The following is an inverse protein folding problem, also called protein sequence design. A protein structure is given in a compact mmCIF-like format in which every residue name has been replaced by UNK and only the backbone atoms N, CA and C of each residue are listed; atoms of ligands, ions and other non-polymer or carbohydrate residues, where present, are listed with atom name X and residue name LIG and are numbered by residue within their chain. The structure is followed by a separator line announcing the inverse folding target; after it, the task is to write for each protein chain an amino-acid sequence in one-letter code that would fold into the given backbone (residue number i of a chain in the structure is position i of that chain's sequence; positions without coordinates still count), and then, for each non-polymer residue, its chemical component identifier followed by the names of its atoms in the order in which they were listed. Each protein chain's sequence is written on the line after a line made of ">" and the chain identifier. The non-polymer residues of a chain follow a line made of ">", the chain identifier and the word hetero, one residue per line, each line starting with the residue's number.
data_IF_070256836667
#
_entry.id   IF_070256836667
#
_cell.length_a   1.000
_cell.length_b   1.000
_cell.length_c   1.000
_cell.angle_alpha   90.00
_cell.angle_beta   90.00
_cell.angle_gamma   90.00
#
_symmetry.space_group_name_H-M   'P 1'
#
loop_
_entity.id
_entity.type
_entity.pdbx_description
1 polymer ?
#
# COMPACT_ATOMS: atom_id res chain seq x y z
N UNK A 1 6.45 -10.77 5.15
CA UNK A 1 6.00 -11.17 4.13
C UNK A 1 7.22 -10.78 3.03
N UNK A 2 7.30 -9.39 2.82
CA UNK A 2 8.15 -8.32 2.01
C UNK A 2 10.20 -8.59 2.39
N UNK A 3 10.08 -8.71 3.72
CA UNK A 3 11.42 -8.82 4.37
C UNK A 3 11.88 -9.81 4.05
N UNK A 4 11.43 -11.42 3.44
CA UNK A 4 11.88 -12.32 3.55
C UNK A 4 12.27 -12.28 1.73
N UNK A 5 11.38 -11.63 1.05
CA UNK A 5 11.63 -11.65 -0.11
C UNK A 5 13.18 -10.80 -0.69
N UNK A 6 13.22 -9.12 0.68
CA UNK A 6 14.32 -8.60 0.40
C UNK A 6 15.52 -9.07 0.54
N UNK A 7 15.95 -10.14 1.57
CA UNK A 7 16.76 -10.49 2.43
C UNK A 7 17.12 -12.11 1.07
N UNK A 8 15.96 -12.51 0.19
CA UNK A 8 16.54 -13.12 -0.48
C UNK A 8 16.81 -12.39 -1.96
N UNK A 9 16.93 -11.20 -2.51
CA UNK A 9 17.40 -10.44 -3.35
C UNK A 9 18.57 -9.60 -2.88
N UNK A 10 18.94 -9.74 -1.87
CA UNK A 10 19.97 -8.89 -1.04
C UNK A 10 19.90 -6.94 -1.06
N UNK A 11 18.17 -6.78 -0.99
CA UNK A 11 18.07 -5.39 -1.60
C UNK A 11 17.53 -4.63 -0.07
N UNK A 12 18.44 -3.92 0.14
CA UNK A 12 17.88 -2.79 1.54
C UNK A 12 16.54 -2.35 1.19
N UNK A 13 16.37 -2.54 2.47
CA UNK A 13 14.17 -1.74 2.09
C UNK A 13 14.31 -0.29 1.45
N UNK A 14 15.37 0.37 1.76
CA UNK A 14 15.90 1.92 1.17
C UNK A 14 16.00 1.64 -0.44
N UNK A 15 16.08 0.95 -0.71
CA UNK A 15 17.03 0.37 -2.63
C UNK A 15 15.62 -0.13 -3.03
N UNK A 16 14.99 -0.17 -2.80
CA UNK A 16 13.41 -0.92 -3.20
C UNK A 16 12.90 -0.21 -4.13
N UNK A 17 12.39 -0.11 -5.48
CA UNK A 17 12.05 0.76 -6.62
C UNK A 17 10.36 0.34 -7.02
N UNK A 18 10.11 -1.00 -6.47
CA UNK A 18 9.05 -1.62 -7.03
C UNK A 18 8.72 -3.04 -6.36
N UNK A 19 7.75 -3.62 -6.13
CA UNK A 19 6.96 -4.28 -5.52
C UNK A 19 7.46 -5.51 -6.33
N UNK A 20 7.83 -6.86 -5.93
CA UNK A 20 7.67 -7.56 -6.57
C UNK A 20 6.55 -8.36 -6.80
N UNK A 21 6.31 -8.69 -8.22
CA UNK A 21 4.59 -9.55 -8.58
C UNK A 21 3.94 -10.68 -7.37
N UNK A 22 5.03 -11.76 -6.80
CA UNK A 22 4.36 -12.39 -5.87
C UNK A 22 3.78 -12.04 -4.86
N UNK A 23 4.43 -10.45 -3.87
CA UNK A 23 4.41 -10.10 -3.15
C UNK A 23 3.08 -9.19 -3.71
N UNK A 24 2.91 -8.19 -4.86
CA UNK A 24 1.48 -8.10 -5.27
C UNK A 24 0.43 -9.15 -4.77
N UNK A 25 0.77 -10.07 -5.32
CA UNK A 25 -0.86 -11.31 -5.85
C UNK A 25 -0.89 -11.85 -4.65
N UNK A 26 0.35 -11.81 -3.19
CA UNK A 26 0.22 -12.59 -1.82
C UNK A 26 -0.87 -11.79 -1.40
N UNK A 27 -0.26 -10.44 -1.27
CA UNK A 27 -0.53 -9.23 -0.01
C UNK A 27 -2.54 -9.00 -0.67
N UNK A 28 -2.68 -9.15 -2.18
CA UNK A 28 -3.68 -8.80 -2.58
C UNK A 28 -4.58 -9.78 -2.22
N UNK A 29 -4.48 -11.07 -2.13
CA UNK A 29 -5.35 -12.27 -1.79
C UNK A 29 -5.54 -12.53 -0.62
N UNK A 30 -4.51 -12.15 0.44
CA UNK A 30 -4.46 -12.56 1.94
C UNK A 30 -4.75 -11.86 2.75
N UNK A 31 -4.41 -10.29 2.18
CA UNK A 31 -4.69 -9.16 2.78
C UNK A 31 -5.71 -8.51 2.66
N UNK A 32 -5.45 -7.99 1.17
CA UNK A 32 -6.51 -6.68 0.78
C UNK A 32 -7.88 -7.03 0.64
N UNK A 33 -8.33 -8.17 -0.23
CA UNK A 33 -9.21 -8.82 -0.71
C UNK A 33 -9.92 -9.09 0.58
N UNK A 34 -9.36 -9.02 1.88
CA UNK A 34 -10.09 -9.74 2.97
C UNK A 34 -10.37 -8.88 4.10
N UNK A 35 -9.80 -8.05 3.98
CA UNK A 35 -9.99 -6.58 4.77
C UNK A 35 -11.28 -5.63 4.13
N UNK A 36 -12.08 -5.54 4.98
CA UNK A 36 -13.00 -4.44 4.54
C UNK A 36 -12.71 -3.15 4.78
N UNK A 37 -12.08 -2.80 3.55
CA UNK A 37 -11.82 -1.17 3.36
C UNK A 37 -13.50 0.04 3.32
N UNK A 38 -14.47 -1.43 2.86
CA UNK A 38 -15.75 -0.33 2.81
C UNK A 38 -16.28 0.39 4.31
N UNK A 39 -16.08 -0.76 5.38
CA UNK A 39 -16.55 -0.49 6.64
C UNK A 39 -15.70 0.98 7.24
N UNK A 40 -14.22 0.29 6.61
CA UNK A 40 -13.01 1.77 7.59
C UNK A 40 -13.40 3.02 6.58
N UNK A 41 -13.82 3.10 5.59
CA UNK A 41 -13.85 4.36 4.78
C UNK A 41 -15.43 5.16 5.40
N UNK A 42 -16.49 3.84 5.69
CA UNK A 42 -17.85 4.61 6.33
C UNK A 42 -17.82 5.08 7.78
N UNK A 43 -16.65 4.68 8.43
CA UNK A 43 -16.13 5.68 9.31
C UNK A 43 -15.51 6.56 9.53
N UNK A 44 -15.02 6.85 8.24
CA UNK A 44 -14.08 8.48 8.28
C UNK A 44 -15.75 9.36 8.14
N UNK A 45 -14.59 10.76 8.65
CA UNK A 45 -15.65 12.17 9.26
C UNK A 45 -15.56 12.36 7.45
N UNK A 46 -16.60 13.18 6.90
CA UNK A 46 -16.79 13.41 5.50
C UNK A 46 -15.63 14.72 5.02
N UNK A 47 -14.70 15.00 4.17
CA UNK A 47 -13.86 15.74 4.10
C UNK A 47 -12.55 15.71 4.94
N UNK A 48 -12.37 14.06 5.07
CA UNK A 48 -11.17 14.14 5.97
C UNK A 48 -9.86 13.78 5.33
N UNK A 49 -8.62 14.51 5.62
CA UNK A 49 -7.49 14.67 4.56
C UNK A 49 -6.90 13.21 5.09
N UNK A 50 -6.98 12.30 4.55
CA UNK A 50 -6.24 10.74 4.90
C UNK A 50 -4.80 10.96 3.97
N UNK A 51 -3.97 10.17 5.05
CA UNK A 51 -2.51 10.00 4.64
C UNK A 51 -2.13 8.49 4.95
N UNK A 52 -1.96 7.55 4.47
CA UNK A 52 -0.88 5.95 4.06
C UNK A 52 0.38 6.05 4.93
N UNK A 53 0.79 5.87 6.03
CA UNK A 53 2.37 5.59 6.19
C UNK A 53 2.71 4.37 5.83
N UNK A 54 4.17 4.47 5.79
CA UNK A 54 5.12 3.38 5.40
C UNK A 54 6.48 3.75 5.64
N UNK A 55 7.34 3.01 5.64
CA UNK A 55 9.03 2.96 6.14
C UNK A 55 9.17 3.14 4.57
N UNK A 56 9.04 2.74 4.11
CA UNK A 56 9.48 2.92 2.58
C UNK A 56 9.66 4.45 1.84
N UNK A 57 10.53 4.59 1.14
CA UNK A 57 10.58 6.28 0.51
C UNK A 57 9.36 6.08 -1.06
N UNK A 58 9.45 5.01 -1.27
CA UNK A 58 8.58 5.20 -2.70
C UNK A 58 7.30 4.15 -2.62
N UNK A 59 6.58 4.61 -3.00
CA UNK A 59 4.82 4.11 -2.73
C UNK A 59 4.89 3.10 -3.50
N UNK A 60 5.52 2.98 -4.94
CA UNK A 60 5.95 1.96 -6.17
C UNK A 60 6.50 0.46 -5.26
N UNK A 61 7.30 1.18 -4.19
CA UNK A 61 8.44 0.07 -3.37
C UNK A 61 7.31 -0.44 -2.53
N UNK A 62 6.29 -0.26 -1.86
CA UNK A 62 5.29 -0.75 -0.95
C UNK A 62 3.98 -1.09 -0.77
N UNK A 63 3.30 -1.84 -0.09
CA UNK A 63 2.29 -1.90 0.00
C UNK A 63 1.37 -0.93 -0.27
N UNK A 64 1.45 0.04 0.47
CA UNK A 64 0.72 1.17 0.25
C UNK A 64 0.15 1.91 -1.17
N UNK A 65 1.22 1.99 -2.02
CA UNK A 65 0.17 1.46 -3.66
C UNK A 65 -0.80 0.86 -3.94
N UNK A 66 -0.36 -0.27 -3.43
CA UNK A 66 -1.55 -1.63 -3.91
C UNK A 66 -3.26 -1.02 -3.37
N UNK A 67 -2.94 -0.15 -1.55
CA UNK A 67 -4.25 0.38 -1.01
C UNK A 67 -4.96 1.48 -1.66
N UNK A 68 -4.23 2.23 -1.87
CA UNK A 68 -4.34 3.79 -2.06
C UNK A 68 -5.00 3.06 -3.77
N UNK A 69 -4.59 3.07 -4.62
CA UNK A 69 -5.15 2.40 -5.21
C UNK A 69 -6.77 1.52 -5.44
N UNK A 70 -6.76 1.00 -4.41
CA UNK A 70 -7.85 0.26 -4.16
C UNK A 70 -8.70 1.11 -3.51
N UNK A 71 -8.48 1.87 -2.94
CA UNK A 71 -9.05 3.19 -1.98
C UNK A 71 -9.88 4.06 -3.25
N UNK A 72 -9.06 4.59 -4.13
CA UNK A 72 -9.59 5.41 -5.25
C UNK A 72 -10.59 4.62 -6.52
N UNK A 73 -10.38 3.44 -6.57
CA UNK A 73 -11.04 2.71 -7.44
C UNK A 73 -12.21 1.88 -6.93
N UNK A 74 -12.49 1.40 -5.77
CA UNK A 74 -13.45 0.98 -5.03
C UNK A 74 -14.68 2.01 -4.38
N UNK A 75 -14.34 2.93 -3.58
CA UNK A 75 -14.50 3.65 -2.79
C UNK A 75 -14.48 5.08 -2.83
N UNK A 76 -13.86 5.48 -4.21
CA UNK A 76 -13.52 7.01 -4.11
C UNK A 76 -13.32 7.76 -3.68
N UNK A 77 -12.37 7.76 -2.95
CA UNK A 77 -11.10 8.02 -1.84
C UNK A 77 -10.06 8.69 -2.43
N UNK A 78 -10.41 10.10 -2.13
CA UNK A 78 -9.05 10.68 -2.82
C UNK A 78 -7.55 10.41 -2.27
N UNK A 79 -6.87 9.24 -2.50
CA UNK A 79 -6.07 9.29 -2.32
C UNK A 79 -4.49 9.63 -2.71
N UNK A 80 -3.45 10.37 -2.23
CA UNK A 80 -2.67 11.07 -2.55
C UNK A 80 -1.20 10.45 -2.30
N UNK A 81 0.11 9.83 -3.11
CA UNK A 81 0.65 9.17 -2.33
C UNK A 81 1.56 10.30 -1.94
N UNK A 82 2.33 10.49 -0.49
CA UNK A 82 3.31 11.05 -0.46
C UNK A 82 4.51 10.58 -0.35
N UNK A 83 5.63 11.81 -1.12
CA UNK A 83 7.11 11.42 -1.24
C UNK A 83 7.72 12.23 -0.29
N UNK A 84 9.27 11.61 0.22
CA UNK A 84 10.10 12.69 0.71
C UNK A 84 10.23 13.90 -0.11
N UNK A 85 10.60 15.18 0.46
CA UNK A 85 10.97 16.02 -0.47
C UNK A 85 12.77 16.03 -0.79
#
# INVERSE_FOLDING_TARGET
>A
MQYREDDRQGVGKRNREALAPEDVTRYTGEVLDLFDLGALVADLPDGSVTALLCVERDPEACHRSLVAERLRAEHGLPVTNIRPV
#
